data_IF_685449381178
#
_entry.id   IF_685449381178
#
_cell.length_a   1.000
_cell.length_b   1.000
_cell.length_c   1.000
_cell.angle_alpha   90.00
_cell.angle_beta   90.00
_cell.angle_gamma   90.00
#
_symmetry.space_group_name_H-M   'P 1'
#
loop_
_entity.id
_entity.type
_entity.pdbx_description
1 polymer ?
#
# COMPACT_ATOMS: atom_id res chain seq x y z
N UNK A 1 -14.36 -19.08 -24.42
CA UNK A 1 -14.88 -17.41 -23.99
C UNK A 1 -13.58 -17.28 -22.50
N UNK A 2 -12.86 -16.61 -22.63
CA UNK A 2 -11.97 -16.13 -21.56
C UNK A 2 -12.69 -15.90 -20.48
N UNK A 3 -13.12 -16.09 -19.30
CA UNK A 3 -13.89 -15.26 -18.36
C UNK A 3 -12.85 -13.96 -18.04
N UNK A 4 -13.53 -13.00 -18.27
CA UNK A 4 -13.26 -11.53 -18.18
C UNK A 4 -13.24 -11.66 -16.38
N UNK A 5 -11.77 -11.63 -15.96
CA UNK A 5 -11.33 -11.51 -14.93
C UNK A 5 -12.19 -10.43 -14.38
N UNK A 6 -12.99 -11.10 -13.02
CA UNK A 6 -13.73 -9.30 -12.12
C UNK A 6 -12.25 -8.30 -12.05
N UNK A 7 -12.41 -6.69 -12.23
CA UNK A 7 -11.87 -5.81 -11.87
C UNK A 7 -11.70 -5.67 -10.60
N UNK A 8 -10.12 -5.90 -10.43
CA UNK A 8 -9.88 -5.64 -9.17
C UNK A 8 -10.41 -4.90 -8.05
N UNK A 9 -10.92 -3.42 -8.79
CA UNK A 9 -11.19 -2.44 -7.50
C UNK A 9 -13.04 -2.50 -7.82
N UNK A 10 -13.86 -2.37 -6.90
CA UNK A 10 -15.09 -1.98 -6.95
C UNK A 10 -15.74 -0.71 -6.22
N UNK A 11 -15.97 0.14 -7.02
CA UNK A 11 -16.40 1.77 -6.45
C UNK A 11 -17.92 1.65 -5.79
N UNK A 12 -17.73 1.66 -5.03
CA UNK A 12 -19.52 2.03 -4.24
C UNK A 12 -20.10 3.83 -3.85
N UNK A 13 -20.65 3.87 -4.48
CA UNK A 13 -20.86 5.64 -4.38
C UNK A 13 -22.32 5.61 -3.38
N UNK A 14 -21.67 5.60 -2.11
CA UNK A 14 -22.46 6.11 -0.63
C UNK A 14 -23.10 7.45 -0.92
N UNK A 15 -22.96 8.71 -1.59
CA UNK A 15 -23.18 10.03 -1.62
C UNK A 15 -22.43 10.43 -3.04
N UNK A 16 -23.14 11.65 -3.68
CA UNK A 16 -22.05 11.89 -4.70
C UNK A 16 -21.08 13.37 -3.95
N UNK A 17 -20.56 12.64 -2.71
CA UNK A 17 -19.89 13.59 -1.83
C UNK A 17 -18.51 11.96 -1.23
N UNK A 18 -18.93 11.15 -1.45
CA UNK A 18 -18.34 9.67 -0.53
C UNK A 18 -18.62 8.59 -1.62
N UNK A 19 -17.26 8.32 -1.82
CA UNK A 19 -16.98 6.68 -2.26
C UNK A 19 -16.17 6.07 -1.58
N UNK A 20 -16.76 4.70 -1.53
CA UNK A 20 -16.33 3.25 -1.06
C UNK A 20 -15.51 2.98 -2.07
N UNK A 21 -14.39 2.60 -2.10
CA UNK A 21 -13.23 1.83 -2.98
C UNK A 21 -13.13 0.45 -2.32
N UNK A 22 -13.36 -0.46 -2.78
CA UNK A 22 -13.29 -2.09 -2.33
C UNK A 22 -11.80 -2.86 -3.28
N UNK A 23 -10.80 -3.31 -2.72
CA UNK A 23 -9.94 -4.00 -3.25
C UNK A 23 -10.79 -5.38 -3.28
N UNK A 24 -10.85 -6.19 -4.44
CA UNK A 24 -11.45 -7.19 -4.12
C UNK A 24 -11.03 -8.32 -5.57
N UNK A 25 -9.74 -8.54 -5.41
CA UNK A 25 -8.79 -9.89 -6.25
C UNK A 25 -8.49 -10.73 -6.01
N UNK A 26 -9.21 -12.02 -5.36
CA UNK A 26 -8.80 -13.12 -4.59
C UNK A 26 -7.59 -13.64 -5.81
N UNK A 27 -6.84 -15.01 -4.95
CA UNK A 27 -7.41 -15.14 -3.52
C UNK A 27 -6.73 -13.75 -2.40
N UNK A 28 -5.67 -13.19 -2.82
CA UNK A 28 -5.18 -12.52 -1.76
C UNK A 28 -5.21 -11.14 -1.42
N UNK A 29 -5.39 -10.77 -3.18
CA UNK A 29 -5.29 -8.58 -3.55
C UNK A 29 -4.19 -8.71 -3.42
N UNK A 30 -3.26 -9.61 -4.18
CA UNK A 30 -2.14 -9.10 -4.78
C UNK A 30 -2.28 -8.31 -5.49
N UNK A 31 -0.55 -7.04 -5.68
CA UNK A 31 -0.23 -6.11 -5.91
C UNK A 31 0.05 -6.51 -7.83
N UNK A 32 -0.49 -6.27 -8.84
CA UNK A 32 0.13 -6.74 -10.46
C UNK A 32 -0.39 -5.42 -10.85
N UNK A 33 0.03 -5.63 -12.25
CA UNK A 33 -0.60 -4.46 -13.34
C UNK A 33 -1.96 -4.32 -13.52
N UNK A 34 -3.03 -5.12 -12.90
CA UNK A 34 -4.27 -4.99 -13.49
C UNK A 34 -4.63 -4.03 -12.58
N UNK A 35 -4.41 -4.55 -10.74
CA UNK A 35 -4.63 -3.51 -9.85
C UNK A 35 -4.33 -1.83 -10.16
N UNK A 36 -2.80 -2.03 -10.42
CA UNK A 36 -2.51 -0.31 -10.94
C UNK A 36 -3.52 0.52 -11.87
N UNK A 37 -3.44 -0.42 -13.26
CA UNK A 37 -4.28 0.29 -13.95
C UNK A 37 -5.77 0.55 -13.65
N UNK A 38 -6.38 -0.01 -12.76
CA UNK A 38 -7.80 -0.14 -11.57
C UNK A 38 -7.69 1.37 -11.17
N UNK A 39 -6.32 1.37 -10.60
CA UNK A 39 -6.38 2.73 -9.45
C UNK A 39 -5.76 3.47 -10.48
N UNK A 40 -5.68 3.76 -11.74
CA UNK A 40 -5.45 4.84 -12.64
C UNK A 40 -6.73 5.15 -13.39
N UNK A 41 -7.65 4.21 -13.49
CA UNK A 41 -8.77 4.23 -14.18
C UNK A 41 -9.64 5.15 -12.80
N UNK A 42 -9.47 4.93 -11.91
CA UNK A 42 -9.93 5.49 -10.76
C UNK A 42 -9.55 6.61 -10.05
N UNK A 43 -8.56 7.28 -10.80
CA UNK A 43 -7.91 8.66 -10.18
C UNK A 43 -8.67 9.51 -11.54
N UNK A 44 -8.23 8.92 -12.47
CA UNK A 44 -9.46 9.21 -13.84
C UNK A 44 -10.95 9.79 -13.36
N UNK A 45 -11.21 8.85 -12.74
CA UNK A 45 -12.57 8.97 -12.13
C UNK A 45 -13.07 10.17 -11.24
N UNK A 46 -11.80 9.83 -10.32
CA UNK A 46 -12.14 10.88 -9.43
C UNK A 46 -11.42 12.54 -9.64
N UNK A 47 -10.96 12.74 -10.60
CA UNK A 47 -10.41 13.69 -11.08
C UNK A 47 -11.55 14.67 -11.67
N UNK A 48 -12.55 13.45 -12.97
CA UNK A 48 -14.00 14.16 -13.19
C UNK A 48 -14.86 14.18 -12.32
N UNK A 49 -15.11 14.13 -11.18
CA UNK A 49 -15.84 14.29 -10.37
C UNK A 49 -16.30 15.24 -9.60
N UNK A 50 -16.79 16.28 -9.89
CA UNK A 50 -16.59 17.67 -9.07
C UNK A 50 -17.00 17.64 -7.94
N UNK A 51 -18.15 16.70 -7.28
CA UNK A 51 -18.80 17.00 -5.87
C UNK A 51 -18.28 15.51 -4.68
N UNK A 52 -17.09 14.78 -5.60
CA UNK A 52 -16.67 14.34 -4.93
C UNK A 52 -15.59 14.97 -3.91
N UNK A 53 -15.50 14.29 -2.41
CA UNK A 53 -14.50 15.07 -1.64
C UNK A 53 -14.31 14.11 -0.87
N UNK A 54 -14.23 12.96 -0.46
CA UNK A 54 -13.67 12.05 0.14
C UNK A 54 -13.80 9.97 -0.43
N UNK A 55 -13.06 9.71 -0.41
CA UNK A 55 -12.47 8.29 -0.90
C UNK A 55 -12.05 7.09 0.49
N UNK A 56 -13.15 6.13 0.96
CA UNK A 56 -12.41 4.97 1.39
C UNK A 56 -11.79 4.04 1.14
N UNK A 57 -10.87 3.69 1.07
CA UNK A 57 -10.02 2.44 0.50
C UNK A 57 -10.21 1.26 1.59
N UNK A 58 -10.59 0.23 1.37
CA UNK A 58 -11.54 -0.89 2.15
C UNK A 58 -10.72 -2.56 1.02
N UNK A 59 -11.18 -3.58 2.11
CA UNK A 59 -10.78 -4.73 1.00
C UNK A 59 -12.10 -5.60 1.09
N UNK A 60 -12.50 -6.44 0.27
CA UNK A 60 -13.32 -7.26 0.27
C UNK A 60 -12.67 -8.54 0.98
N UNK A 61 -11.92 -8.84 1.08
CA UNK A 61 -10.75 -10.40 1.58
C UNK A 61 -10.30 -9.62 3.20
N UNK A 62 -10.59 -10.34 4.59
CA UNK A 62 -10.51 -10.53 5.92
C UNK A 62 -9.13 -10.77 6.39
N UNK A 63 -8.36 -10.84 5.69
CA UNK A 63 -7.19 -11.52 6.02
C UNK A 63 -6.16 -10.65 5.06
N UNK A 64 -6.94 -9.97 4.04
CA UNK A 64 -5.91 -9.31 3.17
C UNK A 64 -6.46 -7.67 2.83
N UNK A 65 -5.58 -6.62 2.77
CA UNK A 65 -5.71 -5.50 2.39
C UNK A 65 -5.55 -5.00 0.69
N UNK A 66 -4.16 -4.98 0.55
CA UNK A 66 -3.85 -5.74 -0.20
C UNK A 66 -2.62 -6.46 0.23
N UNK A 67 -1.75 -7.54 0.03
CA UNK A 67 -1.21 -8.49 0.31
C UNK A 67 0.42 -7.55 0.07
N UNK A 68 0.63 -7.78 -1.19
CA UNK A 68 1.62 -7.20 -1.96
C UNK A 68 2.16 -7.17 -2.81
N UNK A 69 3.16 -6.78 -3.55
CA UNK A 69 3.59 -6.66 -5.36
C UNK A 69 3.91 -8.21 -5.44
N UNK A 70 3.28 -8.28 -6.92
CA UNK A 70 3.34 -9.49 -7.43
C UNK A 70 5.33 -9.97 -7.31
N UNK A 71 5.28 -11.00 -7.16
CA UNK A 71 6.68 -11.54 -7.67
C UNK A 71 7.00 -12.42 -8.38
N UNK A 72 5.61 -13.07 -9.67
CA UNK A 72 5.51 -14.30 -10.25
C UNK A 72 5.89 -13.48 -11.61
N UNK A 73 5.76 -12.18 -11.92
CA UNK A 73 6.11 -11.44 -13.21
C UNK A 73 5.38 -11.17 -14.04
N UNK A 74 3.53 -10.84 -13.17
CA UNK A 74 2.55 -9.87 -13.40
C UNK A 74 2.19 -8.65 -13.49
N UNK A 75 3.70 -8.37 -13.13
CA UNK A 75 3.43 -6.59 -13.15
C UNK A 75 3.89 -5.41 -14.44
N UNK A 76 3.85 -6.61 -15.76
CA UNK A 76 4.11 -5.51 -16.79
C UNK A 76 4.93 -4.59 -16.84
N UNK A 77 4.76 -3.06 -17.47
CA UNK A 77 5.91 -2.21 -17.93
C UNK A 77 5.27 -1.29 -16.51
N UNK A 78 4.79 -1.55 -15.26
CA UNK A 78 4.46 -0.61 -14.37
C UNK A 78 5.44 0.41 -13.86
N UNK A 79 6.57 -0.02 -13.47
CA UNK A 79 7.96 0.16 -13.04
C UNK A 79 8.61 1.23 -13.74
N UNK A 80 8.05 1.06 -15.19
CA UNK A 80 9.01 1.53 -16.56
C UNK A 80 8.25 2.64 -17.55
N UNK A 81 6.87 2.31 -17.49
CA UNK A 81 6.12 3.19 -18.58
C UNK A 81 5.47 4.36 -17.70
N UNK A 82 5.48 5.56 -18.72
CA UNK A 82 5.32 6.97 -17.78
C UNK A 82 3.42 6.81 -17.91
N UNK A 83 3.26 6.94 -16.52
CA UNK A 83 1.90 7.90 -16.77
C UNK A 83 2.24 9.65 -16.51
N UNK A 84 0.55 10.48 -16.06
CA UNK A 84 0.01 11.31 -16.90
C UNK A 84 1.23 12.43 -16.00
N UNK A 85 1.94 12.03 -14.84
CA UNK A 85 2.72 12.74 -13.73
C UNK A 85 4.22 12.96 -14.17
N UNK A 86 4.69 12.35 -15.72
CA UNK A 86 6.05 12.12 -15.87
C UNK A 86 6.68 11.16 -15.00
N UNK A 87 5.84 10.08 -14.61
CA UNK A 87 6.88 9.51 -13.43
C UNK A 87 6.12 7.74 -13.64
N UNK A 88 7.19 6.87 -13.91
CA UNK A 88 6.65 5.22 -13.76
C UNK A 88 5.16 5.10 -13.12
N UNK A 89 4.66 4.35 -13.84
CA UNK A 89 2.92 4.52 -13.62
C UNK A 89 2.63 4.15 -11.77
N UNK A 90 3.45 2.96 -11.38
CA UNK A 90 3.24 2.76 -9.69
C UNK A 90 3.64 4.21 -8.84
N UNK A 91 4.53 4.72 -9.41
CA UNK A 91 4.87 6.24 -8.99
C UNK A 91 3.93 7.47 -8.92
N UNK A 92 3.34 7.22 -10.04
CA UNK A 92 2.10 8.12 -10.83
C UNK A 92 1.23 8.05 -10.01
N UNK A 93 0.97 6.64 -9.83
CA UNK A 93 -0.11 6.28 -8.94
C UNK A 93 -0.55 7.08 -7.99
N UNK A 94 0.50 6.67 -7.31
CA UNK A 94 0.60 7.37 -5.28
C UNK A 94 0.75 8.90 -5.62
N UNK A 95 1.44 9.15 -6.57
CA UNK A 95 1.81 10.93 -6.70
C UNK A 95 0.43 11.34 -7.24
N UNK A 96 -0.33 10.88 -8.00
CA UNK A 96 -2.17 11.44 -8.33
C UNK A 96 -2.31 11.77 -7.00
N UNK A 97 -2.62 10.37 -6.28
CA UNK A 97 -3.15 10.51 -5.38
C UNK A 97 -3.13 10.97 -3.86
N UNK A 98 -1.71 11.00 -3.83
CA UNK A 98 -1.56 12.46 -2.86
C UNK A 98 -1.48 13.98 -3.37
N UNK A 99 -1.63 14.15 -4.70
CA UNK A 99 -2.03 15.45 -5.21
C UNK A 99 -3.37 15.72 -5.28
N UNK A 100 -3.93 14.87 -5.23
CA UNK A 100 -5.92 14.64 -5.90
C UNK A 100 -6.71 15.42 -4.45
N UNK A 101 -7.47 16.57 -4.75
CA UNK A 101 -8.38 17.52 -4.15
C UNK A 101 -8.96 16.66 -3.41
N UNK A 102 -9.43 15.25 -3.52
CA UNK A 102 -10.24 14.48 -2.76
C UNK A 102 -9.69 14.05 -1.44
N UNK A 103 -9.98 13.83 -0.34
CA UNK A 103 -9.17 12.88 0.62
C UNK A 103 -9.49 11.91 0.67
N UNK A 104 -8.06 10.85 0.57
CA UNK A 104 -8.22 9.48 0.66
C UNK A 104 -8.02 8.96 2.19
N UNK A 105 -8.58 7.79 2.49
CA UNK A 105 -9.03 6.98 3.68
C UNK A 105 -8.82 6.14 3.41
N UNK A 106 -7.85 5.41 4.10
CA UNK A 106 -7.30 3.62 3.87
C UNK A 106 -8.03 3.21 5.77
N UNK A 107 -8.93 2.21 5.33
CA UNK A 107 -9.68 1.66 6.48
C UNK A 107 -9.00 -0.38 5.95
N UNK A 108 -8.19 -0.39 7.39
CA UNK A 108 -7.44 -1.19 6.98
C UNK A 108 -7.78 -2.52 8.25
N UNK A 109 -7.49 -3.75 7.38
CA UNK A 109 -7.72 -4.74 8.20
C UNK A 109 -6.81 -6.10 7.39
N UNK A 110 -5.91 -6.71 8.36
CA UNK A 110 -5.54 -7.87 7.44
C UNK A 110 -4.11 -7.32 7.31
N UNK A 111 -3.42 -8.27 6.58
CA UNK A 111 -1.97 -7.83 5.94
C UNK A 111 -1.82 -6.75 4.95
N UNK A 112 -1.35 -5.64 4.96
CA UNK A 112 -0.51 -4.55 4.39
C UNK A 112 1.15 -4.29 4.14
N UNK A 113 1.49 -5.18 3.43
CA UNK A 113 2.96 -4.88 3.15
C UNK A 113 4.07 -4.80 1.86
N UNK A 114 4.98 -4.12 1.75
CA UNK A 114 5.41 -3.40 0.95
C UNK A 114 4.88 -2.43 -0.10
N UNK A 115 4.29 -2.73 -1.17
CA UNK A 115 3.83 -1.56 -2.03
C UNK A 115 2.43 -1.34 -1.72
N UNK A 116 1.82 -2.44 -0.85
CA UNK A 116 0.19 -2.32 0.19
C UNK A 116 0.59 -1.22 1.28
N UNK A 117 1.73 -1.79 1.72
CA UNK A 117 2.51 -0.44 2.93
C UNK A 117 2.42 0.92 1.70
N UNK A 118 3.03 1.25 0.88
CA UNK A 118 3.27 2.58 0.26
C UNK A 118 2.10 2.92 -0.43
N UNK A 119 0.68 2.00 -0.50
CA UNK A 119 -0.18 3.08 -0.94
C UNK A 119 -0.85 3.58 0.00
N UNK A 120 -1.17 2.84 1.42
CA UNK A 120 -1.69 3.25 2.67
C UNK A 120 -0.81 4.57 2.98
N UNK A 121 0.47 5.01 2.96
CA UNK A 121 1.33 5.85 3.07
C UNK A 121 1.23 7.19 2.18
N UNK A 122 0.32 6.53 0.99
CA UNK A 122 0.27 7.94 0.11
C UNK A 122 -1.23 8.15 0.40
N UNK A 123 -2.01 7.62 1.13
CA UNK A 123 -2.96 7.99 1.61
C UNK A 123 -2.95 9.01 2.50
N UNK A 124 -3.95 9.85 2.60
CA UNK A 124 -4.21 11.13 3.65
C UNK A 124 -4.17 10.66 5.15
N UNK A 125 -5.38 9.61 5.20
CA UNK A 125 -5.50 9.00 6.78
C UNK A 125 -5.39 7.35 6.71
N UNK A 126 -5.05 6.81 7.58
CA UNK A 126 -5.08 5.57 8.04
C UNK A 126 -5.69 5.07 9.10
N UNK A 127 -6.67 4.27 9.34
CA UNK A 127 -7.49 3.68 10.64
C UNK A 127 -7.61 2.16 10.44
N UNK A 128 -6.71 1.85 11.36
CA UNK A 128 -6.55 0.31 11.41
C UNK A 128 -7.19 -0.23 12.52
N UNK A 129 -7.77 -1.56 11.90
CA UNK A 129 -8.14 -2.85 13.07
C UNK A 129 -6.49 -2.98 14.54
N UNK A 130 -7.36 -2.62 15.79
CA UNK A 130 -6.38 -3.07 16.51
C UNK A 130 -5.81 -4.89 16.17
N UNK A 131 -6.78 -5.07 16.82
CA UNK A 131 -6.89 -7.02 16.61
C UNK A 131 -6.32 -7.71 14.86
N UNK A 132 -6.64 -6.99 13.93
CA UNK A 132 -6.20 -7.66 12.48
C UNK A 132 -5.49 -7.04 11.87
N UNK A 133 -4.63 -5.84 12.29
CA UNK A 133 -3.94 -5.32 11.31
C UNK A 133 -2.52 -5.84 11.14
N UNK A 134 -1.87 -6.10 10.38
CA UNK A 134 -0.58 -6.92 9.90
C UNK A 134 0.28 -6.12 8.84
N UNK A 135 0.69 -4.83 9.82
CA UNK A 135 1.65 -3.67 8.20
C UNK A 135 3.18 -3.78 8.37
N UNK A 136 4.00 -3.48 7.15
CA UNK A 136 5.06 -4.01 7.72
C UNK A 136 6.00 -3.69 6.07
N UNK A 137 7.15 -4.01 5.90
CA UNK A 137 8.12 -4.05 4.22
C UNK A 137 9.10 -4.56 4.73
N UNK A 138 8.86 -6.26 4.16
CA UNK A 138 9.57 -7.39 3.90
C UNK A 138 10.40 -7.37 2.93
N UNK A 139 10.35 -6.02 2.39
CA UNK A 139 11.08 -6.01 1.05
C UNK A 139 13.17 -6.37 1.33
N UNK A 140 13.18 -5.72 2.38
CA UNK A 140 14.91 -6.36 2.56
C UNK A 140 15.10 -7.54 2.99
N UNK A 141 13.94 -8.31 4.00
CA UNK A 141 14.20 -10.07 4.03
C UNK A 141 14.33 -10.43 2.44
N UNK A 142 13.37 -10.39 1.54
CA UNK A 142 14.00 -11.05 0.23
C UNK A 142 15.48 -9.88 -0.39
N UNK A 143 15.97 -9.56 0.04
CA UNK A 143 16.97 -9.06 -0.69
C UNK A 143 16.78 -7.91 -1.70
N UNK A 144 15.76 -7.30 -1.25
CA UNK A 144 15.18 -5.84 -1.79
C UNK A 144 15.29 -4.77 -0.39
N UNK A 145 14.67 -3.53 -1.41
CA UNK A 145 14.39 -2.87 -0.62
C UNK A 145 12.97 -1.70 -0.90
N UNK A 146 12.20 -0.95 0.05
CA UNK A 146 10.70 -0.74 -0.61
C UNK A 146 11.23 0.47 -1.86
N UNK A 147 10.24 0.96 -2.39
CA UNK A 147 10.82 1.53 -4.04
C UNK A 147 9.72 2.28 -4.58
N UNK A 148 8.04 2.07 -3.78
CA UNK A 148 7.12 3.15 -4.52
C UNK A 148 6.86 4.30 -3.36
N UNK A 149 7.99 4.52 -2.51
CA UNK A 149 8.15 5.69 -1.59
C UNK A 149 8.34 4.94 -0.14
N UNK A 150 7.77 3.71 0.50
CA UNK A 150 8.02 4.02 2.11
C UNK A 150 9.22 4.11 2.42
N UNK A 151 10.32 4.14 1.98
CA UNK A 151 11.88 4.67 2.91
C UNK A 151 12.06 6.75 2.99
N UNK A 152 10.74 6.99 2.04
CA UNK A 152 10.76 8.44 1.64
C UNK A 152 9.67 9.56 2.73
N UNK A 153 8.64 8.30 3.10
CA UNK A 153 7.52 8.72 3.55
C UNK A 153 7.34 8.06 5.02
N UNK A 154 7.53 7.38 5.54
CA UNK A 154 7.70 7.17 6.99
C UNK A 154 8.77 7.99 7.73
N UNK A 155 9.95 8.32 7.55
CA UNK A 155 10.66 8.68 8.46
C UNK A 155 10.28 9.79 8.87
N UNK A 156 9.24 10.88 7.86
CA UNK A 156 8.06 12.04 8.49
C UNK A 156 7.52 11.61 9.22
N UNK A 157 6.33 10.28 9.21
CA UNK A 157 5.64 9.60 10.32
C UNK A 157 6.48 9.72 11.81
N UNK A 158 7.08 8.38 11.34
CA UNK A 158 7.82 7.83 12.78
C UNK A 158 8.76 8.38 13.19
N UNK A 159 9.55 9.06 12.42
CA UNK A 159 11.12 9.27 12.68
C UNK A 159 11.92 7.95 12.07
N UNK A 160 13.43 8.50 12.49
CA UNK A 160 14.43 8.04 11.57
C UNK A 160 14.67 7.02 12.33
N UNK A 161 14.64 6.62 13.40
CA UNK A 161 14.98 5.26 14.21
C UNK A 161 14.21 4.42 14.10
N UNK A 162 12.42 4.37 14.06
CA UNK A 162 11.57 3.71 13.99
C UNK A 162 11.39 3.37 12.37
N UNK A 163 11.82 4.07 11.43
CA UNK A 163 11.37 3.93 10.39
C UNK A 163 12.67 2.79 9.94
N UNK A 164 13.36 3.10 10.17
CA UNK A 164 15.14 1.94 10.36
C UNK A 164 14.73 0.71 10.76
N UNK A 165 13.70 1.02 11.87
CA UNK A 165 13.37 -0.63 12.82
C UNK A 165 12.31 -1.33 11.50
N UNK A 166 11.35 -0.20 11.19
CA UNK A 166 9.99 -0.97 10.61
C UNK A 166 11.00 -1.37 9.29
N UNK A 167 11.78 -1.05 8.41
CA UNK A 167 12.02 -1.58 6.98
C UNK A 167 13.62 -2.40 7.24
N UNK A 168 14.12 -2.08 7.81
CA UNK A 168 15.49 -3.22 7.73
C UNK A 168 14.74 -4.54 8.72
N UNK A 169 14.06 -4.64 9.98
CA UNK A 169 13.18 -5.45 10.28
C UNK A 169 12.78 -6.46 9.35
N UNK A 170 12.04 -6.00 8.27
CA UNK A 170 11.57 -6.57 7.74
C UNK A 170 10.01 -7.50 8.54
N UNK A 171 9.70 -6.81 9.69
CA UNK A 171 8.58 -7.76 10.78
C UNK A 171 7.30 -6.87 10.57
N UNK A 172 6.60 -7.83 10.98
CA UNK A 172 5.44 -7.47 10.47
C UNK A 172 5.07 -6.39 12.13
N UNK A 173 4.07 -5.48 12.17
CA UNK A 173 3.43 -4.60 12.99
C UNK A 173 2.37 -5.03 13.52
N UNK A 174 1.88 -4.85 14.51
CA UNK A 174 0.54 -4.82 15.25
C UNK A 174 0.03 -3.41 14.83
N UNK A 175 -1.79 -3.82 15.43
CA UNK A 175 -2.48 -2.39 15.63
C UNK A 175 -1.70 -1.55 16.46
N UNK A 176 -1.19 -1.47 17.72
CA UNK A 176 -1.23 -1.15 18.84
C UNK A 176 0.24 -0.33 18.36
N UNK A 177 1.15 -1.13 18.27
CA UNK A 177 2.47 -0.85 17.64
C UNK A 177 2.65 0.32 16.59
N UNK A 178 1.76 -0.10 15.45
CA UNK A 178 1.25 0.64 14.54
C UNK A 178 1.03 2.19 14.87
N UNK A 179 0.21 2.10 15.59
CA UNK A 179 -0.11 3.59 16.00
C UNK A 179 1.01 4.24 16.85
N UNK A 180 1.31 3.68 17.88
CA UNK A 180 2.17 3.87 19.05
C UNK A 180 3.29 5.24 18.14
N UNK A 181 3.95 4.37 17.19
CA UNK A 181 4.75 4.48 16.08
C UNK A 181 4.08 5.79 15.01
N UNK A 182 3.27 6.24 15.12
CA UNK A 182 3.07 7.24 13.92
C UNK A 182 2.73 6.32 12.68
N UNK A 183 2.55 5.09 12.66
CA UNK A 183 2.40 4.65 11.47
C UNK A 183 0.81 4.48 10.37
N UNK A 184 0.02 4.43 11.65
CA UNK A 184 -1.06 4.72 11.04
C UNK A 184 -1.95 6.02 12.36
N UNK A 185 -2.92 6.55 12.08
CA UNK A 185 -3.04 7.46 12.92
C UNK A 185 -3.99 7.23 14.26
N UNK A 186 -4.45 5.78 14.51
CA UNK A 186 -5.42 5.44 15.21
C UNK A 186 -5.91 4.09 14.61
N UNK A 187 -5.17 3.23 15.62
CA UNK A 187 -5.80 1.56 15.80
C UNK A 187 -7.21 1.33 16.58
N UNK A 188 -8.42 1.26 16.10
CA UNK A 188 -9.71 1.08 16.46
C UNK A 188 -9.82 -0.74 16.98
N UNK A 189 -10.61 -1.05 17.81
CA UNK A 189 -11.28 -2.08 17.99
C UNK A 189 -12.18 -2.46 16.74
N UNK A 190 -11.91 -3.96 16.18
CA UNK A 190 -12.20 -3.92 15.31
C UNK A 190 -13.88 -3.51 15.01
N UNK A 191 -14.64 -3.44 16.13
CA UNK A 191 -15.55 -3.74 15.69
C UNK A 191 -16.18 -2.34 15.73
N UNK A 192 -15.15 -1.21 15.95
CA UNK A 192 -15.73 0.15 15.70
C UNK A 192 -14.91 0.68 14.71
N UNK A 193 -14.06 0.05 13.99
CA UNK A 193 -13.01 0.82 13.07
C UNK A 193 -14.21 1.15 11.89
N UNK A 194 -15.22 0.01 11.37
CA UNK A 194 -16.70 1.02 10.25
C UNK A 194 -16.94 2.28 10.70
N UNK A 195 -18.02 1.75 11.61
CA UNK A 195 -18.73 3.01 12.03
C UNK A 195 -18.03 4.56 12.04
N UNK A 196 -16.85 4.35 12.93
CA UNK A 196 -15.58 5.59 13.07
C UNK A 196 -15.31 5.96 11.59
N UNK A 197 -14.85 5.18 10.86
CA UNK A 197 -13.88 6.00 9.33
C UNK A 197 -15.53 6.09 8.91
N UNK A 198 -16.78 5.43 8.42
CA UNK A 198 -18.06 6.23 8.00
C UNK A 198 -18.44 7.68 8.29
N UNK A 199 -18.27 7.68 9.68
CA UNK A 199 -18.72 8.67 10.29
C UNK A 199 -18.22 9.82 9.90
N UNK A 200 -16.99 9.72 10.22
CA UNK A 200 -15.57 10.64 9.79
C UNK A 200 -15.92 10.93 8.00
N UNK A 201 -15.63 9.90 7.50
CA UNK A 201 -15.69 9.80 6.02
C UNK A 201 -17.17 11.11 5.48
N UNK A 202 -18.15 10.91 6.58
CA UNK A 202 -19.77 11.60 5.99
C UNK A 202 -19.36 12.60 6.48
N UNK A 203 -18.54 13.52 7.44
CA UNK A 203 -18.24 14.66 7.96
C UNK A 203 -17.00 15.40 7.16
N UNK A 204 -16.38 14.93 6.55
CA UNK A 204 -15.31 15.19 5.25
C UNK A 204 -16.51 15.97 4.35
N UNK A 205 -16.85 14.59 3.53
CA UNK A 205 -18.10 15.18 2.82
C UNK A 205 -18.93 15.89 2.76
N UNK A 206 -19.52 16.39 4.20
CA UNK A 206 -20.60 17.63 3.71
C UNK A 206 -19.34 19.19 4.02
N UNK A 207 -18.13 18.75 4.09
CA UNK A 207 -17.26 20.58 3.72
C UNK A 207 -16.83 20.93 2.18
N UNK A 208 -16.92 22.03 2.04
CA UNK A 208 -16.18 22.75 0.97
C UNK A 208 -15.04 22.21 0.32
N UNK A 209 -15.07 22.06 -0.72
CA UNK A 209 -14.33 21.10 -1.61
C UNK A 209 -12.73 21.57 -1.54
N UNK A 210 -13.37 23.14 -1.82
CA UNK A 210 -12.14 24.41 -2.04
C UNK A 210 -11.16 24.59 -0.68
N UNK A 211 -11.85 24.40 0.00
CA UNK A 211 -11.62 24.45 1.27
C UNK A 211 -10.61 23.29 2.09
N UNK A 212 -11.18 21.88 1.71
CA UNK A 212 -10.47 20.79 1.82
C UNK A 212 -9.08 20.46 0.83
N UNK A 213 -9.31 20.80 -0.31
CA UNK A 213 -8.07 20.76 -1.52
C UNK A 213 -7.08 21.51 -0.97
N UNK A 214 -7.10 23.02 -0.51
CA UNK A 214 -6.69 24.07 -0.07
C UNK A 214 -5.59 23.58 1.25
N UNK A 215 -6.44 23.41 2.22
CA UNK A 215 -5.60 22.79 3.21
C UNK A 215 -4.92 21.21 3.00
N UNK A 216 -5.11 20.43 2.28
CA UNK A 216 -4.45 19.46 1.96
C UNK A 216 -3.14 19.89 1.20
N UNK A 217 -3.49 20.57 0.64
CA UNK A 217 -2.11 21.06 -0.60
C UNK A 217 -1.17 21.80 0.33
N UNK A 218 -1.65 22.37 1.41
CA UNK A 218 -0.70 22.88 2.39
C UNK A 218 0.20 22.61 3.46
N UNK A 219 -0.34 21.08 3.71
CA UNK A 219 0.08 20.18 4.84
C UNK A 219 0.72 19.82 3.67
N UNK A 220 0.49 18.75 2.50
CA UNK A 220 1.47 18.35 1.66
C UNK A 220 2.48 18.84 1.60
N UNK A 221 2.78 20.30 1.36
CA UNK A 221 3.55 21.27 0.65
C UNK A 221 5.25 20.70 1.98
N UNK A 222 5.20 20.16 3.19
CA UNK A 222 5.90 20.59 3.77
C UNK A 222 5.98 19.20 4.36
N UNK A 223 5.30 18.42 3.87
CA UNK A 223 5.39 16.55 4.61
C UNK A 223 5.66 16.35 3.39
N UNK A 224 5.34 15.93 2.27
CA UNK A 224 5.67 15.23 1.10
C UNK A 224 6.95 15.06 0.46
N UNK A 225 7.67 14.24 0.41
CA UNK A 225 8.68 14.17 -0.42
C UNK A 225 8.67 14.80 -1.55
N UNK A 226 10.19 15.00 -2.48
CA UNK A 226 10.12 15.56 -3.77
C UNK A 226 9.78 14.59 -4.81
N UNK A 227 9.47 14.33 -5.96
CA UNK A 227 9.24 13.86 -7.09
C UNK A 227 10.56 13.07 -7.55
N UNK A 228 11.71 14.09 -7.17
CA UNK A 228 12.99 13.38 -7.46
C UNK A 228 13.13 12.09 -6.25
N UNK A 229 12.99 12.48 -5.11
CA UNK A 229 13.96 11.12 -4.19
C UNK A 229 12.81 9.76 -4.40
N UNK A 230 11.40 10.13 -4.92
CA UNK A 230 10.66 9.05 -4.47
C UNK A 230 11.28 8.27 -6.31
N UNK A 231 11.72 9.21 -7.52
CA UNK A 231 12.25 8.50 -8.80
C UNK A 231 13.32 7.79 -8.19
N UNK A 232 14.70 8.35 -7.69
CA UNK A 232 15.44 7.60 -7.15
C UNK A 232 15.24 6.08 -6.33
N UNK A 233 14.19 6.33 -6.02
CA UNK A 233 14.17 4.95 -5.01
C UNK A 233 13.41 3.58 -5.70
N UNK A 234 12.62 4.26 -6.93
CA UNK A 234 11.87 3.28 -7.81
C UNK A 234 13.22 3.00 -8.99
N UNK A 235 13.82 4.06 -9.37
CA UNK A 235 15.11 3.39 -10.04
C UNK A 235 16.25 2.15 -9.21
N UNK A 236 16.61 2.44 -8.06
CA UNK A 236 17.25 1.92 -7.29
C UNK A 236 16.92 0.51 -7.08
N UNK A 237 15.33 -0.01 -6.67
CA UNK A 237 14.49 -0.93 -6.67
C UNK A 237 14.84 -1.49 -7.92
N UNK A 238 14.30 -1.39 -8.89
CA UNK A 238 14.75 -1.84 -10.66
C UNK A 238 16.10 -2.00 -10.64
N UNK A 239 17.07 -1.86 -10.18
CA UNK A 239 18.28 -2.18 -10.20
C UNK A 239 18.17 -3.54 -9.23
N UNK A 240 18.13 -3.49 -8.03
CA UNK A 240 17.87 -4.13 -7.03
C UNK A 240 17.57 -5.56 -7.38
N UNK A 241 16.48 -5.57 -8.38
CA UNK A 241 15.36 -6.80 -9.11
C UNK A 241 16.60 -7.50 -9.29
N UNK A 242 17.61 -7.07 -10.00
CA UNK A 242 18.74 -7.92 -11.07
C UNK A 242 19.95 -8.32 -9.98
N UNK A 243 19.79 -8.04 -8.74
CA UNK A 243 20.87 -8.65 -7.71
C UNK A 243 20.67 -10.47 -7.80
N UNK A 244 21.82 -11.10 -7.76
CA UNK A 244 21.95 -12.81 -7.58
C UNK A 244 21.34 -12.85 -6.10
N UNK A 245 21.20 -12.28 -5.15
CA UNK A 245 20.42 -12.58 -3.99
C UNK A 245 19.43 -12.41 -3.83
N UNK A 246 18.55 -11.00 -4.24
CA UNK A 246 17.19 -10.88 -4.67
C UNK A 246 16.61 -11.82 -5.07
N UNK A 247 17.25 -12.21 -6.44
CA UNK A 247 16.55 -13.28 -6.88
C UNK A 247 16.57 -14.66 -6.51
N UNK A 248 17.49 -14.87 -5.57
CA UNK A 248 17.70 -16.38 -4.61
C UNK A 248 16.70 -16.24 -3.74
N UNK A 249 16.41 -15.38 -3.07
CA UNK A 249 15.58 -15.19 -2.34
C UNK A 249 14.00 -15.04 -2.59
N UNK A 250 13.82 -14.57 -3.55
CA UNK A 250 12.27 -14.35 -4.19
C UNK A 250 11.65 -15.74 -4.80
N UNK A 251 12.95 -16.55 -5.17
CA UNK A 251 12.71 -18.12 -5.98
C UNK A 251 12.12 -18.75 -4.21
N UNK A 252 13.21 -18.53 -3.57
CA UNK A 252 13.03 -19.45 -2.34
C UNK A 252 11.58 -19.24 -1.09
N UNK A 253 11.42 -17.57 -1.60
CA UNK A 253 9.95 -17.49 -0.97
C UNK A 253 8.74 -18.09 -1.66
N UNK A 254 8.87 -18.05 -3.26
CA UNK A 254 7.72 -18.21 -4.08
C UNK A 254 7.39 -19.77 -4.12
N UNK A 255 8.74 -20.87 -3.67
CA UNK A 255 9.03 -21.97 -3.65
C UNK A 255 8.02 -22.54 -1.84
N UNK A 256 7.99 -21.91 -1.31
CA UNK A 256 7.84 -22.18 -0.06
C UNK A 256 6.08 -21.94 0.33
N UNK A 257 5.58 -21.55 -0.93
CA UNK A 257 3.83 -20.85 -0.96
C UNK A 257 4.01 -19.63 -0.93
N UNK A 258 4.80 -19.06 -1.05
CA UNK A 258 4.25 -17.15 -1.42
C UNK A 258 3.08 -17.27 -3.01
N UNK A 259 2.30 -16.68 -2.55
CA UNK A 259 1.00 -16.31 -3.68
C UNK A 259 0.39 -17.62 -4.19
N UNK A 260 0.66 -18.27 -3.01
CA UNK A 260 -0.33 -19.48 -3.50
C UNK A 260 -0.88 -20.61 -2.18
N UNK A 261 -0.41 -20.78 -1.32
CA UNK A 261 -0.72 -21.15 0.20
C UNK A 261 -1.09 -19.96 1.22
N UNK A 262 -2.13 -20.15 1.46
CA UNK A 262 -2.94 -18.68 2.43
C UNK A 262 -2.33 -18.62 3.99
N UNK A 263 -1.61 -19.98 4.01
CA UNK A 263 -1.60 -19.78 5.59
C UNK A 263 0.45 -19.27 5.54
N UNK A 264 0.82 -19.29 4.52
CA UNK A 264 2.20 -19.00 4.06
C UNK A 264 2.29 -17.31 3.66
N UNK A 265 1.13 -17.10 3.44
CA UNK A 265 0.59 -15.78 2.35
C UNK A 265 0.35 -15.12 3.90
N UNK A 266 -0.53 -15.02 4.75
CA UNK A 266 -0.55 -14.79 6.07
C UNK A 266 0.51 -14.21 7.11
N UNK A 267 1.51 -15.17 6.71
CA UNK A 267 3.08 -15.02 8.15
C UNK A 267 4.12 -15.83 7.69
N UNK A 268 4.35 -15.12 5.65
CA UNK A 268 5.84 -15.06 5.44
C UNK A 268 6.71 -14.35 5.99
N UNK A 269 6.75 -13.09 6.49
CA UNK A 269 7.37 -12.28 7.03
C UNK A 269 8.52 -12.88 8.31
N UNK A 270 8.03 -13.70 8.67
CA UNK A 270 8.61 -14.61 9.96
C UNK A 270 9.31 -15.68 9.20
N UNK A 271 9.53 -16.28 8.18
CA UNK A 271 10.26 -16.73 7.40
C UNK A 271 11.53 -16.10 7.02
N UNK A 272 11.63 -14.97 6.97
CA UNK A 272 12.73 -14.59 6.39
C UNK A 272 13.79 -14.50 6.37
N UNK A 273 14.00 -14.31 7.78
CA UNK A 273 15.27 -14.84 8.37
C UNK A 273 16.10 -16.78 8.22
N UNK A 274 15.03 -17.05 7.77
CA UNK A 274 15.94 -18.48 7.62
C UNK A 274 15.58 -18.75 6.24
N UNK A 275 14.82 -18.00 5.32
CA UNK A 275 14.64 -18.48 3.87
C UNK A 275 15.56 -19.09 2.93
N UNK A 276 17.08 -19.26 2.75
CA UNK A 276 17.85 -19.67 2.56
C UNK A 276 18.56 -20.96 3.18
N UNK A 277 18.01 -21.35 4.45
CA UNK A 277 18.57 -22.16 5.22
C UNK A 277 20.13 -21.70 5.81
N UNK A 278 20.16 -22.24 7.22
CA UNK A 278 21.79 -22.38 7.25
C UNK A 278 22.70 -23.38 6.03
N UNK A 279 23.26 -23.25 5.69
CA UNK A 279 24.32 -24.16 4.53
C UNK A 279 24.71 -24.67 6.55
N UNK A 280 24.54 -26.01 6.60
CA UNK A 280 25.22 -26.73 7.59
C UNK A 280 26.62 -27.37 6.47
N UNK A 281 27.58 -26.44 7.16
CA UNK A 281 28.62 -26.63 6.48
C UNK A 281 29.00 -28.16 7.07
N UNK A 282 29.04 -28.94 6.80
CA UNK A 282 29.43 -30.32 6.89
C UNK A 282 30.98 -30.07 7.38
N UNK A 283 31.39 -30.33 8.73
CA UNK A 283 32.85 -30.46 8.88
C UNK A 283 32.99 -31.75 8.74
#
# INVERSE_FOLDING_TARGET
>A
MAATNPAPIEVIGESPGYWRVVFDYPPFNVVDADVFLSLQDLLVRMDNSQSLRVVVFESAIPDFYLAHFDLTGKVGNITTAVGASGLPILLDTFVRLTKSPVVSVAKIRGCVRGVSSEFVLACDMRFASRENLRLGHPEVGVGLHPGGGGTERLPQLVGRGRALEIVLSANDFDGDTAERYGYVNRALPDAELDDFVDTLARRIASFDRAALAAAKRLVNQVSLPSADRLLDAIVSFGTALTWPEAQRRIQAVLERGLQQDPDFERNWPDALGTLLGTEKKSA
#
